data_IF_537964007098
#
_entry.id   IF_537964007098
#
_cell.length_a   1.000
_cell.length_b   1.000
_cell.length_c   1.000
_cell.angle_alpha   90.00
_cell.angle_beta   90.00
_cell.angle_gamma   90.00
#
_symmetry.space_group_name_H-M   'P 1'
#
loop_
_entity.id
_entity.type
_entity.pdbx_description
1 polymer ?
#
# COMPACT_ATOMS: atom_id res chain seq x y z
N UNK A 1 3.60 16.09 -75.68
CA UNK A 1 2.79 15.12 -76.14
C UNK A 1 2.43 14.39 -74.64
N UNK A 2 0.99 14.38 -74.64
CA UNK A 2 0.11 13.54 -73.38
C UNK A 2 0.20 14.42 -72.06
N UNK A 3 -0.33 14.37 -70.80
CA UNK A 3 -1.63 13.86 -70.83
C UNK A 3 -2.00 12.67 -69.90
N UNK A 4 -2.34 13.04 -68.48
CA UNK A 4 -2.84 12.16 -67.89
C UNK A 4 -2.19 10.90 -67.20
N UNK A 5 -2.72 10.15 -66.25
CA UNK A 5 -3.34 10.33 -65.26
C UNK A 5 -3.88 9.09 -63.98
N UNK A 6 -4.75 9.21 -63.32
CA UNK A 6 -5.47 8.07 -62.26
C UNK A 6 -4.66 6.92 -61.48
N UNK A 7 -5.00 6.86 -60.17
CA UNK A 7 -5.90 6.40 -59.72
C UNK A 7 -6.93 5.16 -59.33
N UNK A 8 -7.08 4.55 -58.73
CA UNK A 8 -7.95 3.32 -58.17
C UNK A 8 -6.63 2.42 -57.61
N UNK A 9 -7.02 0.97 -56.74
CA UNK A 9 -8.55 0.62 -56.78
C UNK A 9 -8.70 0.59 -54.89
N UNK A 10 -10.02 0.49 -54.57
CA UNK A 10 -10.93 0.37 -53.33
C UNK A 10 -11.42 -1.46 -53.54
N UNK A 11 -11.35 -1.66 -52.19
CA UNK A 11 -12.60 -2.75 -52.00
C UNK A 11 -13.27 -4.07 -52.54
N UNK A 12 -13.22 -5.03 -52.07
CA UNK A 12 -14.17 -6.25 -51.81
C UNK A 12 -15.15 -6.57 -50.77
N UNK A 13 -16.33 -5.61 -50.61
CA UNK A 13 -16.89 -6.29 -49.90
C UNK A 13 -18.12 -7.02 -50.49
N UNK A 14 -17.90 -8.68 -49.92
CA UNK A 14 -18.75 -9.67 -50.08
C UNK A 14 -19.86 -9.71 -49.58
N UNK A 15 -21.37 -9.52 -49.79
CA UNK A 15 -22.87 -9.69 -49.55
C UNK A 15 -23.29 -10.79 -49.76
N UNK A 16 -23.29 -11.92 -49.05
CA UNK A 16 -24.25 -12.91 -49.37
C UNK A 16 -25.90 -12.94 -48.45
N UNK A 17 -26.60 -12.76 -49.71
CA UNK A 17 -28.38 -12.39 -49.65
C UNK A 17 -28.81 -13.87 -50.67
N UNK A 18 -29.72 -14.38 -49.62
CA UNK A 18 -31.06 -15.37 -50.73
C UNK A 18 -30.50 -16.24 -50.87
N UNK A 19 -31.77 -17.93 -50.58
CA UNK A 19 -32.96 -17.98 -49.87
C UNK A 19 -32.55 -19.00 -48.75
N UNK A 20 -33.41 -19.76 -48.03
CA UNK A 20 -34.57 -18.77 -47.04
C UNK A 20 -35.50 -20.54 -46.55
N UNK A 21 -36.07 -19.69 -45.60
CA UNK A 21 -37.50 -20.53 -44.77
C UNK A 21 -36.61 -22.16 -44.18
N UNK A 22 -36.63 -22.15 -42.88
CA UNK A 22 -37.77 -23.01 -41.96
C UNK A 22 -37.90 -22.97 -40.66
N UNK A 23 -38.96 -22.54 -39.77
CA UNK A 23 -39.21 -23.08 -38.21
C UNK A 23 -39.00 -21.91 -37.65
N UNK A 24 -39.28 -21.31 -36.46
CA UNK A 24 -39.54 -20.03 -35.80
C UNK A 24 -39.99 -21.02 -34.07
N UNK A 25 -38.67 -20.78 -33.20
CA UNK A 25 -38.98 -21.78 -31.91
C UNK A 25 -38.28 -20.35 -31.26
N UNK A 26 -38.58 -19.82 -29.77
CA UNK A 26 -37.83 -18.92 -29.12
C UNK A 26 -37.08 -19.94 -27.98
N UNK A 27 -35.66 -19.60 -27.54
CA UNK A 27 -35.11 -20.11 -26.23
C UNK A 27 -33.70 -19.43 -25.96
N UNK A 28 -33.26 -18.70 -25.27
CA UNK A 28 -31.70 -18.70 -24.31
C UNK A 28 -31.18 -18.84 -24.85
N UNK A 29 -29.91 -17.67 -24.98
CA UNK A 29 -28.57 -17.64 -25.00
C UNK A 29 -28.30 -18.32 -23.48
N UNK A 30 -27.30 -19.75 -23.85
CA UNK A 30 -26.43 -20.37 -22.70
C UNK A 30 -25.66 -20.41 -23.53
N UNK A 31 -24.09 -19.97 -22.87
CA UNK A 31 -22.92 -20.35 -22.91
C UNK A 31 -23.07 -21.43 -22.11
N UNK A 32 -21.84 -22.44 -22.66
CA UNK A 32 -21.74 -23.22 -22.02
C UNK A 32 -20.72 -23.50 -20.73
N UNK A 33 -21.03 -23.59 -20.08
CA UNK A 33 -19.66 -23.74 -18.63
C UNK A 33 -18.96 -24.02 -18.84
N UNK A 34 -17.48 -24.00 -18.86
CA UNK A 34 -16.05 -24.82 -18.95
C UNK A 34 -15.78 -25.43 -17.85
N UNK A 35 -16.13 -26.62 -17.48
CA UNK A 35 -15.17 -27.53 -16.61
C UNK A 35 -13.91 -27.49 -16.29
N UNK A 36 -12.92 -26.42 -15.73
CA UNK A 36 -11.51 -26.40 -15.21
C UNK A 36 -11.26 -27.09 -14.10
N UNK A 37 -11.21 -28.26 -14.19
CA UNK A 37 -10.56 -28.84 -12.85
C UNK A 37 -9.48 -27.77 -12.36
N UNK A 38 -9.57 -27.27 -10.95
CA UNK A 38 -8.05 -26.77 -10.50
C UNK A 38 -7.63 -27.50 -10.11
N UNK A 39 -6.16 -27.51 -9.92
CA UNK A 39 -5.59 -28.68 -9.07
C UNK A 39 -5.62 -28.65 -7.65
N UNK A 40 -5.74 -30.09 -7.14
CA UNK A 40 -5.82 -30.13 -5.51
C UNK A 40 -3.70 -29.74 -4.94
N UNK A 41 -3.69 -29.09 -4.42
CA UNK A 41 -2.40 -29.05 -3.72
C UNK A 41 -2.28 -28.18 -2.41
N UNK A 42 -1.91 -29.19 -0.97
CA UNK A 42 -1.22 -28.92 0.01
C UNK A 42 -1.53 -27.54 0.45
N UNK A 43 -2.48 -27.18 1.76
CA UNK A 43 -1.88 -26.64 2.33
C UNK A 43 -1.29 -25.25 2.93
N UNK A 44 -1.67 -24.33 1.89
CA UNK A 44 -1.51 -22.73 2.59
C UNK A 44 -2.01 -22.70 3.69
N UNK A 45 -1.54 -22.28 4.78
CA UNK A 45 -1.56 -21.32 5.85
C UNK A 45 -1.89 -19.65 5.24
N UNK A 46 -3.41 -20.04 5.18
CA UNK A 46 -3.74 -18.36 4.37
C UNK A 46 -3.58 -17.33 5.28
N UNK A 47 -2.84 -16.25 5.16
CA UNK A 47 -2.30 -14.99 6.03
C UNK A 47 -3.67 -14.50 6.17
N UNK A 48 -4.31 -14.50 6.96
CA UNK A 48 -5.64 -14.09 7.78
C UNK A 48 -5.42 -12.82 8.83
N UNK A 49 -5.11 -11.77 8.34
CA UNK A 49 -4.53 -10.22 8.91
C UNK A 49 -5.97 -10.15 9.04
N UNK A 50 -6.13 -8.99 10.52
CA UNK A 50 -7.22 -8.36 10.61
C UNK A 50 -6.48 -7.15 11.07
N UNK A 51 -6.65 -5.96 10.79
CA UNK A 51 -6.36 -4.80 11.22
C UNK A 51 -7.42 -3.91 12.51
N UNK A 52 -6.54 -3.31 13.63
CA UNK A 52 -7.34 -3.18 14.71
C UNK A 52 -8.48 -1.90 14.60
N UNK A 53 -9.43 -1.92 14.21
CA UNK A 53 -10.60 -0.60 13.96
C UNK A 53 -10.88 -0.48 15.22
N UNK A 54 -11.03 0.96 15.57
CA UNK A 54 -11.61 1.78 16.49
C UNK A 54 -13.14 1.57 16.58
N UNK A 55 -13.89 0.74 17.84
CA UNK A 55 -15.23 0.45 18.05
C UNK A 55 -16.03 1.33 17.48
N UNK A 56 -16.91 0.99 16.64
CA UNK A 56 -17.63 2.48 16.59
C UNK A 56 -19.18 2.88 17.60
N UNK A 57 -19.27 3.61 18.23
CA UNK A 57 -19.87 3.97 19.66
C UNK A 57 -21.30 4.47 18.43
N UNK A 58 -21.13 4.89 17.46
CA UNK A 58 -22.54 5.18 16.48
C UNK A 58 -23.36 4.09 16.15
N UNK A 59 -24.88 4.48 16.63
CA UNK A 59 -26.08 3.11 16.52
C UNK A 59 -26.04 3.26 15.51
N UNK A 60 -25.87 3.85 14.31
CA UNK A 60 -26.38 3.37 12.90
C UNK A 60 -25.41 2.85 12.51
N UNK A 61 -24.04 1.99 13.02
CA UNK A 61 -22.94 1.68 12.82
C UNK A 61 -22.89 0.31 13.51
N UNK A 62 -24.06 -0.72 14.67
CA UNK A 62 -24.09 -1.10 15.10
C UNK A 62 -23.57 -3.00 14.50
N UNK A 63 -23.93 -2.54 13.24
CA UNK A 63 -23.48 -3.75 12.00
C UNK A 63 -21.76 -3.98 12.35
N UNK A 64 -21.00 -2.68 12.33
CA UNK A 64 -19.75 -3.22 12.46
C UNK A 64 -19.15 -3.36 14.26
N UNK A 65 -19.88 -4.07 15.11
CA UNK A 65 -19.40 -4.21 16.28
C UNK A 65 -19.04 -5.35 16.12
N UNK A 66 -17.92 -5.71 16.55
CA UNK A 66 -17.05 -7.21 17.17
C UNK A 66 -16.43 -7.34 15.45
N UNK A 67 -16.92 -6.93 14.58
CA UNK A 67 -15.91 -7.24 13.33
C UNK A 67 -15.11 -6.22 12.62
N UNK A 68 -13.62 -7.12 12.73
CA UNK A 68 -12.45 -6.19 12.43
C UNK A 68 -12.65 -6.28 10.63
N UNK A 69 -11.74 -5.12 10.40
CA UNK A 69 -11.09 -5.89 8.32
C UNK A 69 -10.51 -6.29 8.07
N UNK A 70 -10.06 -7.52 7.60
CA UNK A 70 -9.61 -8.56 7.18
C UNK A 70 -9.33 -8.67 5.75
N UNK A 71 -8.02 -8.75 5.73
CA UNK A 71 -7.11 -9.21 4.56
C UNK A 71 -7.48 -10.62 4.00
N UNK A 72 -8.17 -11.01 2.82
CA UNK A 72 -7.72 -12.21 2.42
C UNK A 72 -7.16 -12.21 1.06
N UNK A 73 -6.12 -12.93 0.82
CA UNK A 73 -5.50 -13.10 -0.61
C UNK A 73 -6.42 -13.84 -1.74
N UNK A 74 -6.16 -12.78 -2.93
CA UNK A 74 -7.51 -12.62 -3.75
C UNK A 74 -9.03 -12.35 -3.57
N UNK A 75 -9.73 -11.79 -2.23
CA UNK A 75 -10.95 -11.37 -1.79
C UNK A 75 -11.41 -10.39 -2.39
N UNK A 76 -10.61 -9.42 -2.33
CA UNK A 76 -10.73 -7.95 -2.91
C UNK A 76 -9.47 -7.07 -4.08
N UNK A 77 -9.90 -6.18 -4.13
CA UNK A 77 -8.81 -5.93 -5.81
C UNK A 77 -7.65 -5.33 -4.75
N UNK A 78 -6.26 -4.92 -5.75
CA UNK A 78 -5.08 -4.64 -5.25
C UNK A 78 -5.27 -3.69 -4.29
N UNK A 79 -4.81 -3.52 -3.43
CA UNK A 79 -4.90 -2.33 -2.07
C UNK A 79 -6.33 -1.77 -1.35
N UNK A 80 -6.88 -3.06 -1.48
CA UNK A 80 -8.52 -3.37 -0.55
C UNK A 80 -8.29 -4.17 0.00
N UNK A 81 -9.23 -4.33 1.63
CA UNK A 81 -9.43 -5.38 2.31
C UNK A 81 -10.68 -5.53 2.37
N UNK A 82 -11.26 -6.37 3.15
CA UNK A 82 -12.81 -6.19 3.37
C UNK A 82 -13.01 -5.56 4.85
N UNK A 83 -14.19 -4.70 4.64
CA UNK A 83 -14.51 -3.83 5.90
C UNK A 83 -16.36 -4.45 6.23
N UNK A 84 -16.51 -4.42 7.17
CA UNK A 84 -17.70 -4.72 7.72
C UNK A 84 -18.58 -3.96 7.01
N UNK A 85 -19.60 -4.28 6.26
CA UNK A 85 -20.48 -3.58 5.35
C UNK A 85 -21.62 -2.77 6.79
N UNK A 86 -22.60 -2.24 5.96
CA UNK A 86 -23.89 -1.81 7.08
C UNK A 86 -24.73 -2.74 7.48
N UNK A 87 -25.22 -3.89 6.84
CA UNK A 87 -25.99 -4.99 7.12
C UNK A 87 -25.30 -5.70 8.23
N UNK A 88 -26.07 -6.71 8.68
CA UNK A 88 -25.23 -7.79 9.94
C UNK A 88 -24.01 -8.60 9.51
N UNK A 89 -24.34 -9.20 8.24
CA UNK A 89 -23.35 -10.18 7.53
C UNK A 89 -22.97 -9.95 6.30
N UNK A 90 -23.05 -8.20 5.70
CA UNK A 90 -22.14 -7.81 4.44
C UNK A 90 -20.63 -7.56 4.68
N UNK A 91 -20.17 -7.67 4.15
CA UNK A 91 -18.56 -7.67 3.74
C UNK A 91 -18.51 -6.65 2.35
N UNK A 92 -17.55 -5.38 2.49
CA UNK A 92 -17.75 -4.06 1.61
C UNK A 92 -15.89 -4.33 1.06
N UNK A 93 -15.12 -4.45 -0.30
CA UNK A 93 -13.91 -4.02 -0.60
C UNK A 93 -13.70 -2.50 -0.38
N UNK A 94 -13.10 -1.89 0.41
CA UNK A 94 -12.77 -0.25 0.70
C UNK A 94 -10.81 -0.62 0.69
N UNK A 95 -10.38 0.27 0.38
CA UNK A 95 -9.00 0.48 0.36
C UNK A 95 -8.20 0.50 2.13
N UNK A 96 -6.78 -0.22 1.73
CA UNK A 96 -6.30 -0.41 2.73
C UNK A 96 -5.89 0.76 3.96
N UNK A 97 -5.86 0.95 5.15
CA UNK A 97 -5.14 2.13 5.68
C UNK A 97 -4.28 2.59 5.24
N UNK A 98 -4.13 4.23 5.01
CA UNK A 98 -3.56 4.90 4.68
C UNK A 98 -3.58 4.84 2.56
N UNK A 99 -4.75 3.71 2.49
CA UNK A 99 -4.41 4.50 0.68
C UNK A 99 -5.92 4.61 0.39
N UNK A 100 -5.88 5.32 -0.30
CA UNK A 100 -7.06 6.16 -1.20
C UNK A 100 -7.30 5.85 -2.35
N UNK A 101 -9.05 5.90 -2.98
CA UNK A 101 -9.79 5.25 -3.48
C UNK A 101 -9.83 6.48 -4.64
N UNK A 102 -9.53 5.79 -6.16
CA UNK A 102 -9.58 7.02 -7.06
C UNK A 102 -11.10 6.76 -7.82
N UNK A 103 -12.22 7.41 -8.06
CA UNK A 103 -13.18 6.59 -8.81
C UNK A 103 -12.71 6.38 -10.41
N UNK A 104 -11.93 7.15 -11.42
CA UNK A 104 -11.98 6.93 -12.38
C UNK A 104 -11.00 5.94 -12.48
N UNK A 105 -10.13 5.49 -11.91
CA UNK A 105 -9.00 4.09 -12.26
C UNK A 105 -9.97 3.13 -11.60
N UNK A 106 -10.85 3.34 -10.80
CA UNK A 106 -11.08 2.30 -9.80
C UNK A 106 -10.24 1.31 -9.02
N UNK A 107 -9.62 2.58 -8.22
CA UNK A 107 -7.86 1.79 -7.50
C UNK A 107 -7.96 2.47 -6.58
N UNK A 108 -6.93 1.76 -5.61
CA UNK A 108 -7.01 2.57 -4.38
C UNK A 108 -5.25 2.73 -4.25
N UNK A 109 -4.84 3.62 -4.24
CA UNK A 109 -3.28 4.34 -4.07
C UNK A 109 -2.92 4.75 -2.53
N UNK A 110 -1.95 4.77 -2.09
CA UNK A 110 -0.89 4.95 -0.89
C UNK A 110 -0.46 6.81 -0.84
N UNK A 111 -1.38 7.06 0.33
CA UNK A 111 -0.56 8.69 0.32
C UNK A 111 1.11 8.36 0.40
N UNK A 112 1.14 9.54 -0.57
CA UNK A 112 2.99 10.06 -0.73
C UNK A 112 3.63 9.23 -1.92
N UNK A 113 2.92 8.41 -2.45
CA UNK A 113 3.18 7.60 -3.96
C UNK A 113 2.29 8.36 -4.70
N UNK A 114 3.17 8.40 -6.10
CA UNK A 114 2.93 8.71 -6.92
C UNK A 114 1.15 8.70 -7.55
N UNK A 115 0.42 7.38 -7.23
CA UNK A 115 -0.55 6.89 -7.81
C UNK A 115 -1.35 7.29 -9.41
N UNK A 116 -2.05 7.97 -8.85
CA UNK A 116 -2.99 8.65 -10.26
C UNK A 116 -2.52 9.67 -10.56
N UNK A 117 -1.32 10.14 -10.15
CA UNK A 117 -0.73 11.93 -9.84
C UNK A 117 -0.07 11.91 -10.86
N UNK A 118 0.49 12.88 -12.29
CA UNK A 118 1.66 13.50 -12.97
C UNK A 118 3.13 13.12 -12.41
N UNK A 119 3.49 13.02 -13.48
CA UNK A 119 5.30 12.73 -13.30
C UNK A 119 5.85 13.87 -12.02
N UNK A 120 6.90 13.55 -11.00
CA UNK A 120 6.89 14.40 -9.64
C UNK A 120 6.09 14.86 -9.30
N UNK A 121 4.63 14.53 -8.90
CA UNK A 121 3.47 14.58 -7.99
C UNK A 121 3.22 13.28 -6.87
N UNK A 122 2.37 13.48 -6.31
CA UNK A 122 2.12 12.53 -4.59
C UNK A 122 0.90 12.64 -4.69
N UNK A 123 -0.08 12.03 -4.54
CA UNK A 123 -1.20 11.71 -3.42
C UNK A 123 -1.05 12.47 -2.51
N UNK A 124 -1.68 13.47 -1.62
CA UNK A 124 -1.39 13.79 -0.45
C UNK A 124 -2.86 13.97 0.08
N UNK A 125 -2.75 13.69 1.32
CA UNK A 125 -4.01 14.56 2.58
C UNK A 125 -3.61 15.66 3.12
N UNK A 126 -3.81 16.80 3.73
CA UNK A 126 -3.46 18.00 4.73
C UNK A 126 -3.58 16.67 5.92
N UNK A 127 -3.10 17.67 7.04
CA UNK A 127 -2.93 16.99 8.45
C UNK A 127 -4.89 17.60 8.78
N UNK A 128 -5.47 15.77 9.16
CA UNK A 128 -6.84 16.31 9.43
C UNK A 128 -7.67 16.79 8.30
N UNK A 129 -6.97 17.06 7.26
CA UNK A 129 -7.96 17.02 5.95
C UNK A 129 -8.56 15.75 5.23
N UNK A 130 -9.73 15.90 4.31
CA UNK A 130 -10.40 14.75 4.35
C UNK A 130 -10.94 14.47 2.98
N UNK A 131 -9.86 15.35 2.29
CA UNK A 131 -9.74 15.26 0.53
C UNK A 131 -8.64 15.41 0.14
N UNK A 132 -7.91 13.93 -0.59
CA UNK A 132 -7.20 13.90 -1.35
C UNK A 132 -6.89 14.95 -2.61
N UNK A 133 -5.57 15.06 -2.80
CA UNK A 133 -4.95 15.86 -4.19
C UNK A 133 -3.78 15.54 -4.43
N UNK A 134 -3.73 15.63 -6.01
CA UNK A 134 -1.85 15.53 -6.19
C UNK A 134 -0.74 17.27 -5.79
N UNK A 135 -0.28 16.55 -5.02
CA UNK A 135 1.14 17.97 -4.66
C UNK A 135 2.07 17.38 -5.30
N UNK A 136 2.92 18.65 -5.55
CA UNK A 136 4.34 18.31 -6.18
C UNK A 136 4.82 17.79 -5.16
N UNK A 137 5.87 16.88 -5.95
CA UNK A 137 6.87 15.98 -4.87
C UNK A 137 8.38 17.03 -4.82
N UNK A 138 8.82 17.01 -3.76
CA UNK A 138 10.55 17.53 -4.10
C UNK A 138 11.23 16.91 -3.82
N UNK A 139 10.71 15.51 -3.92
CA UNK A 139 12.19 14.30 -3.97
C UNK A 139 12.04 13.69 -5.47
N UNK A 140 12.72 12.89 -6.12
CA UNK A 140 12.69 12.07 -7.25
C UNK A 140 11.34 11.22 -7.12
N UNK A 141 11.11 10.44 -8.45
CA UNK A 141 9.84 9.39 -8.37
C UNK A 141 10.22 8.24 -7.47
N UNK A 142 9.25 8.18 -6.39
CA UNK A 142 9.45 6.50 -6.12
C UNK A 142 9.91 6.82 -4.23
N UNK A 143 10.63 8.32 -4.23
CA UNK A 143 10.55 9.09 -2.78
C UNK A 143 10.11 9.66 -2.28
N UNK A 144 10.13 10.27 -0.93
CA UNK A 144 9.40 10.99 -0.27
C UNK A 144 10.56 11.99 0.80
N UNK A 145 9.78 12.86 0.94
CA UNK A 145 10.43 14.13 2.01
C UNK A 145 10.27 13.68 3.20
N UNK A 146 11.31 13.34 3.96
CA UNK A 146 10.93 12.66 5.36
C UNK A 146 12.25 13.50 6.31
N UNK A 147 11.74 14.22 7.12
CA UNK A 147 13.34 15.05 8.23
C UNK A 147 14.28 15.34 6.90
N UNK A 148 13.88 16.12 6.11
CA UNK A 148 14.70 16.75 5.08
C UNK A 148 15.97 15.80 4.66
N UNK A 149 15.25 14.74 4.69
CA UNK A 149 15.79 13.65 3.44
C UNK A 149 14.94 13.24 2.10
N UNK A 150 15.56 12.91 1.15
CA UNK A 150 14.33 11.84 0.46
C UNK A 150 14.88 10.59 0.83
N UNK A 151 13.93 9.79 1.09
CA UNK A 151 13.85 8.21 1.77
C UNK A 151 12.90 7.43 0.59
N UNK A 152 12.62 6.36 0.36
CA UNK A 152 11.77 5.41 0.10
C UNK A 152 10.87 5.18 1.42
N UNK A 153 9.31 5.02 1.12
CA UNK A 153 8.12 4.61 1.59
C UNK A 153 8.44 2.96 2.09
N UNK A 154 8.12 2.90 3.06
CA UNK A 154 7.60 1.16 3.47
C UNK A 154 8.92 0.86 3.50
N UNK A 155 10.28 1.39 3.82
CA UNK A 155 11.67 1.21 3.89
C UNK A 155 12.28 1.13 5.40
N UNK A 156 12.82 0.25 5.66
CA UNK A 156 13.72 0.78 6.76
C UNK A 156 15.03 1.70 6.87
N UNK A 157 14.67 2.68 7.55
CA UNK A 157 16.07 3.55 7.62
C UNK A 157 16.35 3.68 8.68
N UNK A 158 18.05 4.48 8.44
CA UNK A 158 18.40 4.54 9.49
C UNK A 158 18.29 6.00 10.41
N UNK A 159 17.15 6.60 10.29
CA UNK A 159 16.45 8.05 10.76
C UNK A 159 15.81 7.17 11.93
N UNK A 160 14.94 5.54 12.11
CA UNK A 160 14.45 5.09 12.30
C UNK A 160 14.67 4.13 12.66
N UNK A 161 15.95 3.58 13.13
CA UNK A 161 16.82 2.69 14.13
C UNK A 161 16.41 3.63 15.66
N UNK A 162 15.28 2.76 16.35
CA UNK A 162 14.94 3.13 17.77
C UNK A 162 15.44 2.12 18.61
N UNK A 163 16.77 2.36 19.26
CA UNK A 163 17.17 1.51 20.53
C UNK A 163 17.47 -0.18 19.86
N UNK A 164 17.72 0.33 18.79
CA UNK A 164 18.53 -1.20 17.93
C UNK A 164 17.15 -1.50 17.27
N UNK A 165 15.85 -1.51 17.43
CA UNK A 165 14.85 -1.57 16.96
C UNK A 165 14.85 -0.76 15.73
N UNK A 166 14.55 -1.58 14.19
CA UNK A 166 14.26 -1.05 12.99
C UNK A 166 12.88 -0.68 12.62
N UNK A 167 12.74 0.48 12.73
CA UNK A 167 11.52 0.96 11.94
C UNK A 167 11.46 1.29 10.76
N UNK A 168 10.48 1.90 9.88
CA UNK A 168 9.95 2.11 9.00
C UNK A 168 9.91 3.44 8.36
N UNK A 169 10.33 3.86 7.57
CA UNK A 169 9.82 5.36 7.28
C UNK A 169 8.11 5.05 6.85
N UNK A 170 6.85 5.06 7.24
CA UNK A 170 5.52 5.15 6.82
C UNK A 170 4.68 5.92 7.18
N UNK A 171 3.39 5.59 7.33
CA UNK A 171 2.20 6.81 7.35
C UNK A 171 1.42 6.70 8.43
N UNK A 172 1.36 7.23 9.30
CA UNK A 172 0.66 7.09 10.97
C UNK A 172 -1.23 7.34 10.08
N UNK A 173 -1.58 6.44 10.49
CA UNK A 173 -2.90 5.97 9.96
C UNK A 173 -3.84 6.93 10.42
N UNK A 174 -3.79 7.78 11.25
CA UNK A 174 -4.81 8.64 12.75
C UNK A 174 -4.43 9.82 12.08
N UNK A 175 -3.03 10.64 11.48
CA UNK A 175 -2.76 11.93 11.54
C UNK A 175 -2.30 11.80 9.66
N UNK A 176 -2.46 11.05 8.99
CA UNK A 176 -1.78 11.01 7.63
C UNK A 176 -0.37 11.87 7.47
N UNK A 177 0.55 11.69 8.68
CA UNK A 177 1.48 12.20 8.35
C UNK A 177 2.94 11.28 8.33
N UNK A 178 3.89 11.57 7.74
CA UNK A 178 5.18 10.56 7.65
C UNK A 178 6.12 10.40 9.25
N UNK A 179 5.66 8.73 9.44
CA UNK A 179 6.28 9.11 10.68
C UNK A 179 7.56 7.49 10.70
N UNK A 180 8.02 7.18 11.90
CA UNK A 180 9.12 6.07 12.08
C UNK A 180 7.60 5.34 12.56
N UNK A 181 7.19 4.23 11.71
CA UNK A 181 6.01 3.14 12.31
C UNK A 181 6.22 2.06 12.39
N UNK A 182 6.17 1.26 12.98
CA UNK A 182 6.05 0.01 14.03
C UNK A 182 5.21 -1.33 12.78
N UNK A 183 5.44 -1.70 11.92
CA UNK A 183 4.53 -2.35 11.29
C UNK A 183 5.14 -4.08 11.86
N UNK A 184 5.29 -4.11 12.94
CA UNK A 184 5.34 -5.44 13.64
C UNK A 184 4.36 -5.70 14.50
N UNK A 185 3.56 -6.82 14.92
CA UNK A 185 2.49 -7.04 15.52
C UNK A 185 2.94 -6.69 17.19
N UNK A 186 4.50 -7.07 17.11
CA UNK A 186 4.86 -6.57 18.95
C UNK A 186 4.65 -5.30 19.04
N UNK A 187 4.00 -4.98 19.52
CA UNK A 187 3.46 -3.74 20.65
C UNK A 187 4.44 -3.04 21.30
N UNK A 188 5.51 -1.83 20.79
CA UNK A 188 6.29 -1.77 21.46
C UNK A 188 5.67 -0.93 22.74
N UNK A 189 6.51 -1.23 24.22
CA UNK A 189 5.73 -0.30 24.91
C UNK A 189 6.85 1.05 25.19
N UNK A 190 6.13 2.08 25.01
CA UNK A 190 6.56 3.52 25.13
C UNK A 190 7.50 3.95 25.82
N UNK A 191 7.05 3.26 27.19
CA UNK A 191 8.26 3.61 28.65
C UNK A 191 9.19 2.89 28.08
N UNK A 192 9.37 1.82 27.81
CA UNK A 192 10.57 0.59 27.37
C UNK A 192 11.53 1.61 26.03
N UNK A 193 10.44 2.28 25.22
CA UNK A 193 11.84 2.97 23.98
C UNK A 193 12.34 4.07 24.86
N UNK A 194 11.35 5.27 25.49
CA UNK A 194 11.82 6.26 26.76
C UNK A 194 13.18 5.77 27.09
N UNK A 195 13.14 4.34 28.03
CA UNK A 195 13.89 4.04 28.80
C UNK A 195 15.20 3.64 27.65
N UNK A 196 15.11 2.90 26.89
CA UNK A 196 16.53 2.57 25.78
C UNK A 196 17.38 3.71 25.32
N UNK A 197 16.25 4.77 24.77
CA UNK A 197 16.63 6.02 24.38
C UNK A 197 18.05 6.47 25.67
N UNK A 198 16.99 6.18 26.97
CA UNK A 198 18.22 7.50 28.24
C UNK A 198 19.07 6.18 27.98
N UNK A 199 19.05 4.68 28.33
CA UNK A 199 20.36 3.83 28.39
C UNK A 199 21.49 3.68 27.63
N UNK A 200 20.71 4.43 26.21
CA UNK A 200 22.00 4.55 25.02
C UNK A 200 22.61 5.68 25.28
N UNK A 201 21.81 6.98 25.48
CA UNK A 201 22.61 8.15 25.88
C UNK A 201 24.03 8.01 26.94
N UNK A 202 23.29 6.98 28.38
CA UNK A 202 24.64 6.59 28.71
C UNK A 202 25.87 6.12 28.56
N UNK A 203 25.30 5.31 27.44
CA UNK A 203 26.12 3.69 27.45
C UNK A 203 27.35 4.48 26.35
N UNK A 204 27.50 6.02 25.77
CA UNK A 204 28.06 6.32 24.60
C UNK A 204 29.30 7.14 25.69
N UNK A 205 29.04 7.00 26.88
CA UNK A 205 30.11 7.80 27.38
C UNK A 205 31.23 7.36 28.21
N UNK A 206 31.74 5.83 27.85
CA UNK A 206 32.60 4.91 28.42
C UNK A 206 33.46 4.58 26.83
N UNK A 207 34.44 5.62 27.04
CA UNK A 207 36.11 5.27 26.40
C UNK A 207 36.60 4.92 27.29
N UNK A 208 37.25 3.83 27.28
CA UNK A 208 38.25 2.68 27.83
C UNK A 208 39.40 3.31 27.66
N UNK A 209 40.04 4.53 28.69
CA UNK A 209 41.40 5.49 28.25
C UNK A 209 42.27 4.63 28.94
N UNK A 210 42.94 3.79 27.92
CA UNK A 210 43.91 2.66 27.87
C UNK A 210 45.25 3.79 28.17
N UNK A 211 45.43 4.61 29.22
CA UNK A 211 46.85 5.48 29.41
C UNK A 211 47.63 4.58 30.09
N UNK A 212 48.88 3.62 29.58
CA UNK A 212 49.89 3.02 29.82
C UNK A 212 51.14 3.73 30.31
N UNK A 213 50.76 3.58 31.44
CA UNK A 213 51.94 4.61 32.42
C UNK A 213 53.65 4.25 32.16
N UNK A 214 53.97 4.02 31.53
CA UNK A 214 55.59 3.49 31.37
C UNK A 214 56.62 4.88 32.08
N UNK A 215 56.42 4.76 33.13
CA UNK A 215 57.67 5.33 34.05
C UNK A 215 59.02 4.92 34.01
N UNK A 216 59.65 4.69 33.15
CA UNK A 216 61.21 4.71 32.96
C UNK A 216 62.21 5.37 34.19
N UNK A 217 62.26 4.19 34.83
CA UNK A 217 63.30 4.28 36.39
C UNK A 217 64.68 4.66 35.41
N UNK A 218 64.73 6.00 36.12
CA UNK A 218 66.88 6.28 35.38
C UNK A 218 67.27 6.94 36.30
N UNK A 219 68.28 5.85 36.94
CA UNK A 219 69.30 6.00 37.81
C UNK A 219 70.77 5.85 36.86
N UNK A 220 71.67 6.84 37.31
CA UNK A 220 73.05 7.13 37.62
C UNK A 220 73.66 8.66 38.13
N UNK A 221 74.53 9.10 38.70
CA UNK A 221 75.66 7.99 39.15
C UNK A 221 75.06 7.85 40.73
#
# INVERSE_FOLDING_TARGET
MAIQGRISDIGVVAVCLLLGLTLIAHSGMALPAGAGEAPRNTRNSTDLFAYPAEQSVIESKQNARNRTPIYIPGGCAEDEIFYPGDHENDWVCDCKPTYIYHPSSQRCYQLYTKGNCESGQMVYIEPNGKYPRCVRNECPDGQVMFMKQCVVLNQEHQLCDIARIKLVVGINERTHMLECVNISDVHLNKTMLATLEKVNKLGSSVVPTNQSTNSALKLTP
#
